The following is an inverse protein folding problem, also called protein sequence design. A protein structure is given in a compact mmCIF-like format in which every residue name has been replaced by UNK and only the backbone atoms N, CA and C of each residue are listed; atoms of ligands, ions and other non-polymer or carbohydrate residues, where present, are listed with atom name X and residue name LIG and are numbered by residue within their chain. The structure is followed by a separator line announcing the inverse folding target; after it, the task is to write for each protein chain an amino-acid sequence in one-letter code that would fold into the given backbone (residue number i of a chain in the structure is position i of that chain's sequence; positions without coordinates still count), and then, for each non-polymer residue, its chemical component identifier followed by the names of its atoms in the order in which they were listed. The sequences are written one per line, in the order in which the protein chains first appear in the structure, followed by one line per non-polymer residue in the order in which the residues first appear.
data_IF_239459232142
#
_entry.id   IF_239459232142
#
_cell.length_a   1.000
_cell.length_b   1.000
_cell.length_c   1.000
_cell.angle_alpha   90.00
_cell.angle_beta   90.00
_cell.angle_gamma   90.00
#
_symmetry.space_group_name_H-M   'P 1'
#
loop_
_entity.id
_entity.type
_entity.pdbx_description
1 polymer ?
#
# COMPACT_ATOMS: atom_id res chain seq x y z
N UNK A 1 -14.93 7.74 4.26
CA UNK A 1 -15.91 7.15 5.49
C UNK A 1 -16.57 6.35 4.07
N UNK A 2 -15.81 4.94 4.58
CA UNK A 2 -17.07 4.02 3.56
C UNK A 2 -18.12 4.06 4.30
N UNK A 3 -19.20 4.28 3.33
CA UNK A 3 -20.61 4.22 4.09
C UNK A 3 -21.43 2.91 2.96
N UNK A 4 -21.41 1.91 3.94
CA UNK A 4 -22.46 0.82 3.08
C UNK A 4 -23.93 1.18 3.74
N UNK A 5 -24.75 1.43 2.20
CA UNK A 5 -26.19 1.37 2.36
C UNK A 5 -26.94 -0.07 2.14
N UNK A 6 -27.18 -0.93 3.21
CA UNK A 6 -28.50 -1.79 2.95
C UNK A 6 -29.65 -1.55 2.53
N UNK A 7 -30.24 -2.39 1.46
CA UNK A 7 -31.89 -2.23 1.23
C UNK A 7 -32.49 -3.35 1.71
N UNK A 8 -34.04 -2.80 2.45
CA UNK A 8 -34.33 -4.17 3.11
C UNK A 8 -35.74 -3.60 2.86
N UNK A 9 -36.65 -4.20 1.89
CA UNK A 9 -37.92 -4.05 1.19
C UNK A 9 -39.07 -4.56 2.64
N UNK A 10 -39.90 -3.47 3.04
CA UNK A 10 -41.08 -4.33 3.65
C UNK A 10 -42.48 -4.98 2.84
N UNK A 11 -43.10 -5.47 3.54
CA UNK A 11 -44.34 -5.65 2.85
C UNK A 11 -45.22 -4.71 2.78
N UNK A 12 -45.13 -3.28 3.20
CA UNK A 12 -45.37 -1.86 2.91
C UNK A 12 -45.17 -1.20 1.62
N UNK A 13 -43.49 -1.62 0.85
CA UNK A 13 -43.49 -1.41 -0.40
C UNK A 13 -42.60 -0.21 0.04
N UNK A 14 -42.12 0.37 1.14
CA UNK A 14 -41.26 1.21 1.67
C UNK A 14 -39.45 0.92 1.73
N UNK A 15 -39.02 1.70 0.94
CA UNK A 15 -37.15 1.61 1.06
C UNK A 15 -36.58 2.14 2.59
N UNK A 16 -35.94 1.19 2.81
CA UNK A 16 -35.34 1.85 4.22
C UNK A 16 -33.93 1.95 3.59
N UNK A 17 -33.31 3.13 4.18
CA UNK A 17 -31.71 3.21 4.03
C UNK A 17 -31.11 3.30 5.51
N UNK A 18 -30.01 2.55 5.39
CA UNK A 18 -29.42 2.34 6.82
C UNK A 18 -27.82 2.67 6.67
N UNK A 19 -27.16 3.74 6.69
CA UNK A 19 -25.64 4.32 6.49
C UNK A 19 -25.14 3.57 7.81
N UNK A 20 -24.52 2.78 7.13
CA UNK A 20 -23.14 1.78 7.91
C UNK A 20 -21.82 2.21 7.72
N UNK A 21 -20.94 2.93 8.63
CA UNK A 21 -19.58 3.39 8.52
C UNK A 21 -18.82 2.79 8.73
N UNK A 22 -18.87 1.00 8.18
CA UNK A 22 -17.94 0.45 8.30
C UNK A 22 -17.63 -0.32 9.77
N UNK A 23 -16.00 -0.78 10.18
CA UNK A 23 -16.02 -1.72 11.43
C UNK A 23 -15.74 -1.22 12.72
N UNK A 24 -15.83 0.64 12.50
CA UNK A 24 -15.82 1.35 13.31
C UNK A 24 -16.91 1.62 14.51
N UNK A 25 -17.26 0.75 15.32
CA UNK A 25 -18.37 0.53 16.20
C UNK A 25 -18.55 2.00 16.66
N UNK A 26 -17.76 3.17 17.11
CA UNK A 26 -17.53 3.86 17.92
C UNK A 26 -17.65 5.66 16.60
N UNK A 27 -17.85 5.16 15.48
CA UNK A 27 -18.37 5.98 14.18
C UNK A 27 -19.88 6.01 14.42
N UNK A 28 -20.40 7.10 15.03
CA UNK A 28 -22.14 7.13 14.90
C UNK A 28 -22.40 8.44 13.89
N UNK A 29 -22.72 8.24 12.75
CA UNK A 29 -22.82 9.07 11.56
C UNK A 29 -24.24 9.08 12.23
N UNK A 30 -24.07 10.86 11.93
CA UNK A 30 -25.79 11.40 12.27
C UNK A 30 -26.49 12.24 10.81
N UNK A 31 -25.28 12.46 9.84
CA UNK A 31 -25.75 13.55 8.77
C UNK A 31 -25.38 12.72 7.56
N UNK A 32 -25.53 12.82 6.51
CA UNK A 32 -25.42 12.49 4.83
C UNK A 32 -25.65 13.85 4.36
N UNK A 33 -24.80 14.40 3.51
CA UNK A 33 -24.84 15.47 3.08
C UNK A 33 -25.75 15.59 1.33
N UNK A 34 -25.26 14.90 0.92
CA UNK A 34 -25.58 14.32 -0.76
C UNK A 34 -25.72 13.13 -1.48
N UNK A 35 -26.29 13.19 -1.90
CA UNK A 35 -27.02 12.36 -3.38
C UNK A 35 -26.68 10.81 -3.34
N UNK A 36 -27.84 9.47 -3.35
CA UNK A 36 -27.80 8.87 -3.67
C UNK A 36 -28.26 8.25 -4.69
N UNK A 37 -27.71 7.77 -5.70
CA UNK A 37 -28.07 7.62 -7.37
C UNK A 37 -28.59 6.30 -7.10
N UNK A 38 -29.99 5.51 -7.59
CA UNK A 38 -30.19 4.40 -7.33
C UNK A 38 -30.29 4.11 -8.55
N UNK A 39 -29.65 3.21 -9.57
CA UNK A 39 -29.79 2.42 -10.80
C UNK A 39 -30.81 1.18 -10.41
N UNK A 40 -31.58 0.15 -11.35
CA UNK A 40 -32.29 -0.60 -10.86
C UNK A 40 -33.06 -0.92 -12.43
N UNK A 41 -32.56 -2.76 -12.11
CA UNK A 41 -33.11 -3.29 -13.16
C UNK A 41 -32.60 -4.47 -12.93
N UNK A 42 -33.77 -5.36 -14.10
CA UNK A 42 -33.94 -7.17 -14.06
C UNK A 42 -32.56 -7.69 -14.39
N UNK A 43 -31.83 -6.86 -15.06
CA UNK A 43 -30.51 -7.47 -16.19
C UNK A 43 -29.45 -6.92 -15.29
N UNK A 44 -28.80 -7.74 -14.25
CA UNK A 44 -27.23 -6.77 -13.60
C UNK A 44 -26.33 -6.36 -14.38
N UNK A 45 -26.33 -6.98 -15.44
CA UNK A 45 -25.45 -6.48 -16.35
C UNK A 45 -25.41 -5.08 -17.23
N UNK A 46 -26.39 -5.08 -17.64
CA UNK A 46 -27.00 -3.93 -18.33
C UNK A 46 -26.88 -2.77 -17.38
N UNK A 47 -27.51 -3.22 -15.74
CA UNK A 47 -27.19 -2.28 -14.57
C UNK A 47 -26.20 -1.39 -14.21
N UNK A 48 -25.01 -2.38 -14.07
CA UNK A 48 -23.39 -2.23 -14.24
C UNK A 48 -23.46 -0.81 -15.33
N UNK A 49 -23.47 -1.73 -16.53
CA UNK A 49 -23.37 -0.48 -17.68
C UNK A 49 -23.45 0.55 -17.28
N UNK A 50 -25.06 0.78 -17.59
CA UNK A 50 -25.69 2.01 -17.57
C UNK A 50 -25.20 3.18 -16.35
N UNK A 51 -24.75 2.16 -15.16
CA UNK A 51 -24.52 2.79 -14.33
C UNK A 51 -23.11 3.65 -14.20
N UNK A 52 -22.26 3.19 -14.70
CA UNK A 52 -20.94 3.65 -15.37
C UNK A 52 -21.08 4.77 -16.50
N UNK A 53 -21.56 4.07 -17.36
CA UNK A 53 -22.03 5.13 -18.32
C UNK A 53 -22.41 6.80 -18.00
N UNK A 54 -23.79 6.27 -17.04
CA UNK A 54 -23.66 7.78 -16.37
C UNK A 54 -23.35 8.48 -15.23
N UNK A 55 -21.68 7.71 -14.54
CA UNK A 55 -21.16 7.88 -14.01
C UNK A 55 -20.07 9.36 -14.98
N UNK A 56 -19.65 8.22 -15.77
CA UNK A 56 -18.44 8.93 -16.73
C UNK A 56 -19.82 10.47 -17.64
N UNK A 57 -20.52 10.29 -17.76
CA UNK A 57 -21.10 11.91 -18.44
C UNK A 57 -21.53 12.41 -17.41
N UNK A 58 -21.56 12.29 -16.09
CA UNK A 58 -21.11 13.48 -14.99
C UNK A 58 -19.65 13.84 -14.74
N UNK A 59 -18.73 13.13 -15.74
CA UNK A 59 -17.14 13.59 -15.48
C UNK A 59 -16.65 13.32 -14.33
N UNK A 60 -17.07 11.67 -13.51
CA UNK A 60 -16.78 11.21 -12.78
C UNK A 60 -15.00 10.57 -13.19
N UNK A 61 -13.82 11.02 -12.35
CA UNK A 61 -12.50 10.35 -13.08
C UNK A 61 -12.27 9.08 -12.75
N UNK A 62 -13.24 8.42 -11.50
CA UNK A 62 -12.74 7.18 -10.54
C UNK A 62 -13.83 6.75 -10.07
N UNK A 63 -13.68 5.56 -9.72
CA UNK A 63 -15.04 5.04 -8.85
C UNK A 63 -14.22 3.66 -8.05
N UNK A 64 -14.73 3.72 -6.92
CA UNK A 64 -14.62 2.72 -6.22
C UNK A 64 -15.81 1.42 -5.74
N UNK A 65 -15.69 0.55 -6.06
CA UNK A 65 -16.42 -0.82 -6.64
C UNK A 65 -16.64 -1.36 -4.90
N UNK A 66 -17.23 -1.68 -4.50
CA UNK A 66 -17.67 -1.82 -2.80
C UNK A 66 -18.22 -3.29 -2.80
N UNK A 67 -18.55 -4.36 -1.93
CA UNK A 67 -19.01 -4.94 -1.69
C UNK A 67 -19.30 -6.12 -2.50
N UNK A 68 -18.14 -7.12 -3.25
CA UNK A 68 -17.81 -7.37 -4.55
C UNK A 68 -18.28 -8.94 -3.98
N UNK A 69 -17.73 -9.44 -2.94
CA UNK A 69 -17.85 -10.66 -2.06
C UNK A 69 -19.50 -11.31 -2.40
N UNK A 70 -20.47 -9.94 -2.56
CA UNK A 70 -21.56 -10.57 -2.50
C UNK A 70 -22.09 -11.27 -4.03
N UNK A 71 -20.86 -11.11 -5.13
CA UNK A 71 -21.28 -11.81 -5.98
C UNK A 71 -21.47 -13.24 -5.70
N UNK A 72 -20.34 -14.02 -5.21
CA UNK A 72 -20.43 -14.56 -4.77
C UNK A 72 -21.24 -15.79 -4.00
N UNK A 73 -22.73 -14.92 -3.47
CA UNK A 73 -23.94 -15.63 -2.64
C UNK A 73 -25.12 -15.54 -4.52
N UNK A 74 -24.43 -14.96 -5.56
CA UNK A 74 -25.64 -14.40 -6.27
C UNK A 74 -25.66 -15.50 -7.55
N UNK A 75 -24.54 -16.46 -8.02
CA UNK A 75 -23.86 -17.40 -8.68
C UNK A 75 -25.40 -18.13 -9.57
N UNK A 76 -26.85 -18.16 -8.67
CA UNK A 76 -27.62 -19.24 -8.83
C UNK A 76 -28.72 -18.79 -9.94
N UNK A 77 -28.99 -19.22 -11.46
CA UNK A 77 -29.61 -19.21 -12.66
C UNK A 77 -28.77 -18.42 -13.48
N UNK A 78 -27.15 -17.93 -12.82
CA UNK A 78 -26.45 -17.04 -14.51
C UNK A 78 -25.27 -17.59 -14.47
N UNK A 79 -25.22 -19.16 -14.45
CA UNK A 79 -23.78 -20.02 -15.06
C UNK A 79 -22.85 -20.29 -13.61
N UNK A 80 -22.89 -20.17 -12.12
CA UNK A 80 -22.57 -19.56 -11.23
C UNK A 80 -21.71 -18.82 -11.23
N UNK A 81 -21.24 -18.85 -10.32
CA UNK A 81 -20.23 -17.73 -9.46
C UNK A 81 -18.74 -17.15 -10.56
N UNK A 82 -18.39 -18.42 -11.53
CA UNK A 82 -17.06 -18.38 -12.18
C UNK A 82 -17.70 -16.88 -13.36
N UNK A 83 -19.16 -17.62 -13.69
CA UNK A 83 -19.26 -16.72 -15.03
C UNK A 83 -19.81 -15.56 -15.07
N UNK A 84 -20.46 -15.33 -13.15
CA UNK A 84 -20.76 -14.10 -12.63
C UNK A 84 -19.56 -12.89 -12.35
N UNK A 85 -18.76 -13.56 -12.01
CA UNK A 85 -17.19 -12.45 -12.08
C UNK A 85 -16.80 -12.41 -13.17
N UNK A 86 -16.30 -13.22 -14.41
CA UNK A 86 -16.24 -12.83 -15.49
C UNK A 86 -16.59 -12.07 -15.73
N UNK A 87 -17.92 -12.20 -16.13
CA UNK A 87 -18.90 -10.93 -16.68
C UNK A 87 -18.71 -9.73 -15.84
N UNK A 88 -18.45 -9.79 -14.61
CA UNK A 88 -18.33 -8.23 -14.01
C UNK A 88 -16.88 -7.76 -14.43
N UNK A 89 -16.05 -8.58 -14.57
CA UNK A 89 -14.66 -7.88 -14.69
C UNK A 89 -14.68 -7.45 -16.25
N UNK A 90 -15.22 -8.26 -17.16
CA UNK A 90 -15.04 -7.78 -18.34
C UNK A 90 -15.86 -6.65 -18.39
N UNK A 91 -17.35 -6.58 -17.74
CA UNK A 91 -18.17 -5.16 -17.75
C UNK A 91 -17.43 -3.66 -17.34
N UNK A 92 -16.88 -4.27 -16.44
CA UNK A 92 -15.89 -3.24 -15.60
C UNK A 92 -14.79 -2.58 -16.54
N UNK A 93 -13.80 -3.67 -17.16
CA UNK A 93 -12.75 -3.28 -18.12
C UNK A 93 -12.81 -2.66 -19.22
N UNK A 94 -14.33 -3.37 -20.19
CA UNK A 94 -15.15 -2.56 -21.36
C UNK A 94 -15.11 -1.00 -20.46
N UNK A 95 -16.12 -0.63 -19.94
CA UNK A 95 -16.67 0.63 -19.02
C UNK A 95 -14.79 1.15 -19.09
N UNK A 96 -14.51 1.19 -17.83
CA UNK A 96 -13.27 1.74 -17.57
C UNK A 96 -12.59 1.89 -18.98
N UNK A 97 -12.16 1.47 -19.79
CA UNK A 97 -11.36 1.54 -21.14
C UNK A 97 -12.17 2.41 -22.15
N UNK A 98 -13.73 2.38 -22.14
CA UNK A 98 -14.40 3.61 -23.16
C UNK A 98 -14.27 4.97 -22.25
N UNK A 99 -14.56 4.69 -20.71
CA UNK A 99 -15.03 6.13 -20.52
C UNK A 99 -13.82 6.77 -19.81
N UNK A 100 -12.50 6.03 -19.09
CA UNK A 100 -11.40 6.51 -18.54
C UNK A 100 -10.05 6.86 -18.77
N UNK A 101 -9.95 7.45 -20.10
CA UNK A 101 -9.05 7.44 -20.77
C UNK A 101 -7.24 8.05 -20.45
N UNK A 102 -7.60 8.76 -19.11
CA UNK A 102 -6.79 9.23 -18.76
C UNK A 102 -5.87 8.45 -17.27
N UNK A 103 -6.46 7.19 -17.02
CA UNK A 103 -6.20 6.62 -16.09
C UNK A 103 -4.48 6.02 -16.88
N UNK A 104 -3.58 6.44 -15.65
CA UNK A 104 -1.87 6.23 -16.22
C UNK A 104 -1.57 4.88 -15.09
N UNK A 105 -2.76 4.32 -14.47
CA UNK A 105 -2.61 2.71 -13.60
C UNK A 105 -3.38 2.21 -15.28
N UNK A 106 -2.63 1.36 -15.65
CA UNK A 106 -3.05 -0.03 -16.94
C UNK A 106 -3.81 -1.03 -15.84
N UNK A 107 -3.32 -0.87 -14.30
CA UNK A 107 -4.20 -2.08 -13.60
C UNK A 107 -4.87 -1.47 -12.73
N UNK A 108 -5.76 -2.34 -12.03
CA UNK A 108 -6.73 -1.96 -11.17
C UNK A 108 -6.24 -1.84 -10.14
N UNK A 109 -6.66 -0.75 -9.04
CA UNK A 109 -6.43 -0.71 -7.67
C UNK A 109 -7.21 -1.52 -6.73
N UNK A 110 -7.11 -2.54 -5.94
CA UNK A 110 -7.61 -3.64 -5.31
C UNK A 110 -6.93 -3.86 -3.58
N UNK A 111 -8.27 -3.31 -2.57
CA UNK A 111 -7.84 -3.73 -1.31
C UNK A 111 -7.44 -4.81 -0.72
N UNK A 112 -6.54 -4.89 -0.28
CA UNK A 112 -5.25 -5.44 0.11
C UNK A 112 -5.66 -6.42 1.51
N UNK A 113 -6.56 -5.63 2.16
CA UNK A 113 -7.19 -6.23 3.77
C UNK A 113 -8.25 -6.03 4.07
N UNK A 114 -8.74 -5.85 5.35
CA UNK A 114 -9.58 -5.31 6.14
C UNK A 114 -9.53 -3.65 6.12
N UNK A 115 -10.59 -3.02 6.51
CA UNK A 115 -10.97 -1.74 6.62
C UNK A 115 -9.47 -1.12 7.61
N UNK A 116 -8.91 -0.08 7.42
CA UNK A 116 -8.08 0.75 8.79
C UNK A 116 -8.68 1.35 9.31
N UNK A 117 -8.33 1.37 10.65
CA UNK A 117 -9.56 1.51 11.81
C UNK A 117 -8.65 2.61 12.64
N UNK A 118 -8.51 3.34 12.59
CA UNK A 118 -7.11 4.59 12.69
C UNK A 118 -7.81 5.03 14.38
N UNK A 119 -8.56 4.87 15.08
CA UNK A 119 -9.22 4.50 16.41
C UNK A 119 -8.86 3.61 17.33
N UNK A 120 -8.17 2.04 16.71
CA UNK A 120 -7.66 1.54 17.34
C UNK A 120 -6.63 0.92 16.69
N UNK A 121 -5.31 0.95 18.26
CA UNK A 121 -3.99 1.41 17.87
C UNK A 121 -3.39 -0.40 17.51
N UNK A 122 -4.19 -0.88 17.96
CA UNK A 122 -4.16 -2.92 18.04
C UNK A 122 -4.03 -2.70 16.65
N UNK A 123 -5.15 -2.74 15.37
CA UNK A 123 -5.20 -2.80 14.25
C UNK A 123 -3.95 -2.41 13.19
N UNK A 124 -3.11 -1.07 13.63
CA UNK A 124 -2.41 -0.50 12.62
C UNK A 124 -1.33 -1.40 12.70
N UNK A 125 -1.02 -2.05 13.26
CA UNK A 125 0.23 -3.25 12.87
C UNK A 125 -0.49 -4.18 11.80
N UNK A 126 -1.60 -4.90 12.46
CA UNK A 126 -2.05 -6.02 11.93
C UNK A 126 -2.31 -5.62 10.08
N UNK A 127 -2.86 -4.10 10.30
CA UNK A 127 -3.24 -3.75 8.98
C UNK A 127 -1.63 -3.46 8.30
N UNK A 128 -0.55 -3.21 8.64
CA UNK A 128 0.39 -2.99 7.68
C UNK A 128 1.01 -4.43 7.73
N UNK A 129 1.64 -5.09 8.27
CA UNK A 129 1.75 -6.83 8.53
C UNK A 129 0.72 -7.45 7.11
N UNK A 130 -0.65 -7.26 7.45
CA UNK A 130 -1.76 -7.97 6.40
C UNK A 130 -1.27 -7.60 5.08
N UNK A 131 -1.46 -6.42 4.93
CA UNK A 131 -1.13 -5.52 3.59
C UNK A 131 0.05 -5.87 2.75
N UNK A 132 1.51 -6.12 3.59
CA UNK A 132 2.59 -6.10 3.50
C UNK A 132 2.46 -8.05 2.73
N UNK A 133 2.03 -8.67 3.40
CA UNK A 133 1.68 -9.99 3.24
C UNK A 133 1.17 -10.49 1.85
N UNK A 134 -0.07 -10.23 2.13
CA UNK A 134 -0.67 -10.04 0.56
C UNK A 134 -0.73 -9.34 -0.86
N UNK A 135 0.55 -8.53 -0.47
CA UNK A 135 1.35 -7.79 -1.62
C UNK A 135 1.83 -8.70 -2.19
N UNK A 136 2.75 -9.56 -1.52
CA UNK A 136 3.45 -10.47 -2.32
C UNK A 136 2.81 -11.05 -3.56
N UNK A 137 1.38 -11.47 -3.53
CA UNK A 137 0.33 -12.18 -4.78
C UNK A 137 -0.39 -10.70 -5.81
N UNK A 138 -1.24 -9.89 -4.46
CA UNK A 138 -1.70 -9.32 -5.01
C UNK A 138 -0.79 -8.64 -6.25
N UNK A 139 0.24 -7.89 -5.79
CA UNK A 139 0.74 -7.01 -6.42
C UNK A 139 1.46 -7.50 -7.84
N UNK A 140 1.10 -8.65 -7.99
CA UNK A 140 1.47 -8.95 -9.60
C UNK A 140 -0.03 -8.99 -10.50
N UNK A 141 -0.67 -8.53 -10.27
CA UNK A 141 -2.08 -8.76 -10.47
C UNK A 141 -2.86 -7.38 -10.91
N UNK A 142 -2.54 -6.43 -9.57
CA UNK A 142 -3.24 -5.35 -9.21
C UNK A 142 -2.17 -4.66 -8.38
N UNK A 143 -2.65 -2.95 -8.16
CA UNK A 143 -1.53 -2.36 -7.24
C UNK A 143 -2.87 -2.49 -5.74
N UNK A 144 -1.92 -3.13 -5.02
CA UNK A 144 -2.71 -3.66 -3.53
C UNK A 144 -3.10 -1.97 -2.93
N UNK A 145 -4.31 -1.34 -2.28
CA UNK A 145 -4.72 -0.21 -1.73
C UNK A 145 -4.71 -0.90 -0.48
N UNK A 146 -3.51 0.11 0.31
CA UNK A 146 -3.26 -0.26 1.49
C UNK A 146 -4.41 0.96 2.42
N UNK A 147 -5.01 1.31 1.78
CA UNK A 147 -6.32 2.20 2.57
C UNK A 147 -5.71 3.65 2.89
N UNK A 148 -7.18 4.54 3.01
CA UNK A 148 -6.75 5.98 2.96
C UNK A 148 -6.54 6.42 4.87
N UNK A 149 -5.78 7.39 5.08
CA UNK A 149 -6.46 8.42 6.30
C UNK A 149 -7.52 8.51 6.46
N UNK A 150 -7.76 9.07 7.64
CA UNK A 150 -9.14 9.73 8.13
C UNK A 150 -9.56 10.83 7.27
N UNK A 151 -10.51 11.13 6.84
CA UNK A 151 -10.77 12.69 5.62
C UNK A 151 -10.53 13.74 6.66
N UNK A 152 -9.76 14.77 6.55
CA UNK A 152 -9.37 15.95 7.05
C UNK A 152 -8.40 15.77 8.35
N UNK A 153 -7.62 14.21 8.28
CA UNK A 153 -6.71 13.96 9.46
C UNK A 153 -5.23 13.72 8.43
N UNK A 154 -5.16 14.44 7.39
CA UNK A 154 -3.58 14.04 6.89
C UNK A 154 -2.71 15.17 7.39
N UNK A 155 -1.39 14.67 7.21
CA UNK A 155 -0.70 15.47 7.54
C UNK A 155 0.79 15.97 6.10
N UNK A 156 0.14 17.03 6.26
CA UNK A 156 0.94 17.87 5.31
C UNK A 156 2.45 18.56 5.46
N UNK A 157 2.77 17.76 6.65
CA UNK A 157 3.97 17.47 6.60
C UNK A 157 5.30 16.42 6.26
N UNK A 158 3.89 15.28 6.29
CA UNK A 158 4.65 14.11 5.66
C UNK A 158 4.11 13.84 4.58
N UNK A 159 3.42 14.35 4.00
CA UNK A 159 2.96 14.44 2.76
C UNK A 159 3.93 15.56 1.62
N UNK A 160 4.53 16.42 2.05
CA UNK A 160 5.95 17.33 1.46
C UNK A 160 6.49 16.05 1.83
N UNK A 161 7.10 14.79 2.15
CA UNK A 161 7.84 14.14 2.10
C UNK A 161 7.75 13.08 1.11
N UNK A 162 6.78 13.04 0.41
CA UNK A 162 5.84 11.91 -0.67
C UNK A 162 5.60 12.43 -2.08
N UNK A 163 5.19 13.83 -2.10
CA UNK A 163 5.04 14.08 -3.44
C UNK A 163 5.34 15.43 -3.30
N UNK A 164 5.84 15.75 -4.71
CA UNK A 164 6.73 17.28 -5.33
C UNK A 164 5.33 17.89 -5.33
N UNK A 165 6.24 19.45 -5.64
CA UNK A 165 4.86 21.07 -5.39
C UNK A 165 4.18 20.86 -6.63
N UNK A 166 4.85 19.94 -7.94
CA UNK A 166 3.68 19.80 -9.04
C UNK A 166 2.90 18.34 -8.93
N UNK A 167 2.68 17.79 -7.52
CA UNK A 167 2.17 16.56 -7.70
C UNK A 167 2.53 15.26 -8.42
N UNK A 168 3.46 15.27 -8.35
CA UNK A 168 4.43 14.34 -9.20
C UNK A 168 5.05 13.39 -7.62
N UNK A 169 5.11 11.93 -7.74
CA UNK A 169 4.97 10.85 -6.47
C UNK A 169 6.08 10.20 -6.67
N UNK A 170 7.02 10.46 -5.52
CA UNK A 170 8.76 9.17 -5.86
C UNK A 170 8.25 7.88 -5.70
N UNK A 171 7.19 7.36 -6.45
CA UNK A 171 7.15 5.61 -6.40
C UNK A 171 7.80 5.31 -6.79
N UNK A 172 8.24 4.04 -6.00
CA UNK A 172 8.63 2.88 -6.19
C UNK A 172 7.75 1.51 -7.09
N UNK A 173 8.92 1.21 -8.09
CA UNK A 173 8.45 0.28 -8.94
C UNK A 173 7.35 -0.65 -9.27
N UNK A 174 7.25 -1.33 -7.63
CA UNK A 174 6.50 -2.65 -7.85
C UNK A 174 5.49 -2.08 -6.49
N UNK A 175 5.02 -3.27 -5.87
CA UNK A 175 4.08 -3.24 -4.54
C UNK A 175 5.53 -3.51 -3.45
N UNK A 176 5.17 -3.23 -2.17
CA UNK A 176 6.26 -3.33 -1.17
C UNK A 176 5.86 -4.53 -0.45
N UNK A 177 7.17 -5.29 -0.57
CA UNK A 177 7.42 -6.65 -0.38
C UNK A 177 7.93 -7.17 1.00
N UNK A 178 7.63 -7.97 1.84
CA UNK A 178 8.43 -8.06 2.80
C UNK A 178 9.31 -9.20 2.29
N UNK A 179 10.64 -8.23 2.98
CA UNK A 179 12.37 -8.91 3.13
C UNK A 179 11.89 -10.45 3.57
N UNK A 180 13.05 -11.06 2.93
CA UNK A 180 13.41 -12.50 2.27
C UNK A 180 13.29 -12.85 4.05
N UNK A 181 14.15 -12.97 5.06
CA UNK A 181 14.05 -13.01 6.63
C UNK A 181 13.02 -12.83 7.02
N UNK A 182 11.97 -12.06 6.98
CA UNK A 182 10.55 -11.76 7.67
C UNK A 182 9.52 -12.68 7.37
N UNK A 183 9.64 -13.16 5.91
CA UNK A 183 8.48 -13.96 5.11
C UNK A 183 7.99 -15.68 6.44
N UNK A 184 9.01 -15.98 7.04
CA UNK A 184 7.68 -16.75 8.35
C UNK A 184 8.25 -16.92 9.60
N UNK A 185 8.16 -15.32 9.25
CA UNK A 185 8.46 -14.43 11.22
C UNK A 185 6.88 -14.04 11.71
N UNK A 186 6.43 -13.79 12.53
CA UNK A 186 5.46 -13.03 12.99
C UNK A 186 5.82 -11.92 14.09
N UNK A 187 5.65 -10.48 12.97
CA UNK A 187 6.19 -9.49 13.72
C UNK A 187 5.22 -8.43 14.30
N UNK A 188 3.91 -9.18 15.10
CA UNK A 188 2.86 -8.50 15.38
C UNK A 188 2.85 -9.17 16.83
N UNK A 189 2.88 -10.39 16.90
CA UNK A 189 3.31 -11.45 18.19
C UNK A 189 3.98 -11.64 18.62
N UNK A 190 5.58 -12.06 18.44
CA UNK A 190 6.69 -13.00 18.34
C UNK A 190 7.41 -12.15 19.45
N UNK A 191 7.56 -11.01 19.73
CA UNK A 191 8.01 -9.91 20.76
C UNK A 191 9.37 -9.92 20.33
N UNK A 192 10.16 -10.28 18.98
CA UNK A 192 11.31 -10.70 18.85
C UNK A 192 11.39 -9.73 17.54
N UNK A 193 10.64 -10.03 16.70
CA UNK A 193 10.79 -9.76 15.09
C UNK A 193 10.43 -8.37 14.50
N UNK A 194 10.75 -7.47 13.66
CA UNK A 194 10.46 -6.50 13.21
C UNK A 194 10.07 -6.58 11.69
N UNK A 195 9.22 -6.33 11.58
CA UNK A 195 8.70 -6.56 9.63
C UNK A 195 9.70 -5.38 8.84
N UNK A 196 10.40 -5.64 8.00
CA UNK A 196 11.00 -5.20 6.49
C UNK A 196 10.37 -5.35 5.77
N UNK A 197 9.70 -4.06 5.14
CA UNK A 197 9.44 -3.77 3.35
C UNK A 197 10.00 -3.33 2.55
N UNK A 198 10.81 -3.82 1.71
CA UNK A 198 11.01 -3.16 0.84
C UNK A 198 11.07 -2.73 -0.91
N UNK A 199 10.83 -2.22 -1.69
CA UNK A 199 11.11 -2.06 -3.24
C UNK A 199 12.45 -1.43 -3.75
N UNK A 200 11.74 -1.18 -5.15
CA UNK A 200 13.30 -0.45 -6.15
C UNK A 200 12.76 0.52 -6.68
N UNK A 201 14.09 1.41 -7.00
CA UNK A 201 13.30 2.61 -7.88
C UNK A 201 14.58 2.36 -8.49
N UNK A 202 14.32 3.33 -10.17
CA UNK A 202 15.45 2.90 -10.93
C UNK A 202 16.96 2.69 -10.55
N UNK A 203 17.61 3.30 -10.23
CA UNK A 203 19.13 2.97 -9.69
C UNK A 203 19.08 2.80 -8.22
N UNK A 204 17.93 2.50 -7.49
CA UNK A 204 18.15 2.25 -5.99
C UNK A 204 17.28 1.34 -5.46
N UNK A 205 17.18 0.85 -4.10
CA UNK A 205 16.00 0.65 -3.48
C UNK A 205 16.00 1.38 -2.06
N UNK A 206 14.39 1.41 -1.78
CA UNK A 206 14.21 1.51 -0.62
C UNK A 206 13.44 0.32 0.39
N UNK A 207 14.18 0.43 2.09
CA UNK A 207 13.33 -0.44 2.60
C UNK A 207 12.84 0.45 4.31
N UNK A 208 11.53 -0.27 4.35
CA UNK A 208 11.36 0.31 5.53
C UNK A 208 11.31 -0.43 6.70
N UNK A 209 11.92 -0.51 7.98
CA UNK A 209 11.81 -1.05 9.02
C UNK A 209 10.58 -1.04 10.13
N UNK A 210 9.80 -1.79 10.32
CA UNK A 210 8.94 -1.53 11.47
C UNK A 210 8.15 -2.46 12.41
N UNK A 211 8.68 -1.67 14.02
CA UNK A 211 8.19 -2.72 14.94
C UNK A 211 6.60 -2.51 15.12
N UNK A 212 6.13 -3.88 14.57
CA UNK A 212 5.12 -3.97 14.79
C UNK A 212 4.65 -4.72 16.11
N UNK A 213 5.43 -4.91 17.00
CA UNK A 213 5.53 -5.74 18.49
C UNK A 213 4.55 -5.35 18.96
N UNK A 214 3.23 -6.38 20.13
CA UNK A 214 2.87 -6.12 20.99
C UNK A 214 1.68 -4.82 20.68
N UNK A 215 1.28 -4.61 19.72
CA UNK A 215 0.23 -3.70 19.17
C UNK A 215 -0.84 -4.38 18.88
N UNK A 216 -0.80 -5.19 18.42
CA UNK A 216 -1.88 -6.50 17.48
C UNK A 216 -2.16 -7.58 18.16
N UNK A 217 -3.65 -8.20 17.69
CA UNK A 217 -3.99 -9.30 17.85
C UNK A 217 -4.48 -10.10 17.39
N UNK A 218 -4.12 -11.13 15.91
CA UNK A 218 -4.34 -11.86 15.70
C UNK A 218 -5.78 -12.45 15.30
N UNK A 219 -6.43 -12.34 14.50
CA UNK A 219 -8.23 -12.64 14.78
C UNK A 219 -7.85 -14.33 14.58
N UNK A 220 -8.99 -15.04 16.08
CA UNK A 220 -8.75 -16.21 16.40
C UNK A 220 -7.03 -17.21 16.82
N UNK A 221 -6.64 -16.37 17.62
CA UNK A 221 -5.77 -16.37 18.63
C UNK A 221 -6.13 -16.57 19.74
N UNK A 222 -7.11 -17.52 20.20
CA UNK A 222 -7.88 -17.34 21.52
C UNK A 222 -6.15 -17.52 22.60
N UNK A 223 -5.38 -18.50 22.06
CA UNK A 223 -3.85 -18.66 23.09
C UNK A 223 -3.28 -17.23 23.44
N UNK A 224 -3.49 -16.15 22.75
CA UNK A 224 -2.34 -14.92 22.14
C UNK A 224 -3.16 -13.91 23.22
N UNK A 225 -4.40 -13.81 23.58
CA UNK A 225 -5.13 -13.10 24.38
C UNK A 225 -4.97 -12.71 26.22
N UNK A 226 -4.44 -13.65 26.53
CA UNK A 226 -4.02 -14.01 27.68
C UNK A 226 -2.81 -13.48 28.00
N UNK A 227 -1.72 -13.32 27.03
CA UNK A 227 -0.24 -12.55 27.09
C UNK A 227 -0.42 -11.15 26.55
N UNK A 228 -1.43 -10.57 25.88
CA UNK A 228 -1.91 -9.63 25.81
C UNK A 228 -1.80 -8.22 27.19
N UNK A 229 -2.36 -9.44 28.42
CA UNK A 229 -2.85 -8.42 29.46
C UNK A 229 -1.47 -8.06 30.58
N UNK A 230 -0.56 -8.54 30.17
CA UNK A 230 1.08 -8.04 30.80
C UNK A 230 0.83 -6.78 29.77
N UNK A 231 1.01 -5.48 31.09
CA UNK A 231 1.83 -4.34 30.80
C UNK A 231 2.52 -4.04 29.67
N UNK A 232 2.22 -3.18 28.79
CA UNK A 232 2.93 -3.48 26.95
C UNK A 232 3.95 -2.29 28.17
N UNK A 233 4.72 -2.34 28.05
CA UNK A 233 6.15 -1.57 28.75
C UNK A 233 6.78 -1.57 27.15
N UNK A 234 6.89 -0.14 26.36
CA UNK A 234 7.13 0.21 25.08
C UNK A 234 8.94 -0.70 24.89
N UNK A 235 8.98 -1.70 24.98
CA UNK A 235 10.56 -2.37 24.67
C UNK A 235 10.90 -1.76 23.20
N UNK A 236 12.04 -1.18 23.09
CA UNK A 236 12.84 -1.47 22.38
C UNK A 236 13.38 -2.48 21.32
N UNK A 237 13.04 -3.17 20.59
CA UNK A 237 13.68 -4.64 19.76
C UNK A 237 14.94 -3.91 18.72
N UNK A 238 15.58 -4.60 18.86
CA UNK A 238 16.81 -4.30 18.00
C UNK A 238 16.66 -5.62 16.46
N UNK A 239 16.82 -4.70 15.39
CA UNK A 239 17.00 -6.23 14.36
C UNK A 239 18.14 -5.49 12.65
N UNK A 240 18.93 -6.18 12.08
CA UNK A 240 19.91 -5.63 11.27
C UNK A 240 18.81 -5.54 9.75
N UNK A 241 19.24 -4.79 9.55
CA UNK A 241 19.17 -4.17 8.08
C UNK A 241 20.44 -4.36 7.19
N UNK A 242 20.55 -5.11 6.04
CA UNK A 242 21.12 -5.72 5.30
C UNK A 242 20.93 -4.85 3.09
N UNK A 243 21.95 -4.67 2.52
CA UNK A 243 21.98 -4.35 1.50
C UNK A 243 21.16 -5.59 1.00
N UNK A 244 21.44 -6.62 1.45
CA UNK A 244 20.66 -8.13 1.06
C UNK A 244 19.36 -8.18 1.18
N UNK A 245 18.45 -7.11 1.89
CA UNK A 245 17.29 -7.91 2.03
C UNK A 245 16.63 -6.94 1.26
N UNK A 246 17.10 -6.19 0.03
CA UNK A 246 16.66 -5.54 -1.42
C UNK A 246 17.25 -6.22 -2.39
N UNK A 247 16.25 -6.60 -2.73
CA UNK A 247 16.54 -7.93 -3.67
C UNK A 247 17.16 -6.97 -5.09
N UNK A 248 17.26 -8.33 -6.26
CA UNK A 248 17.97 -7.39 -7.69
C UNK A 248 18.68 -6.28 -7.55
N UNK A 249 19.64 -5.80 -6.53
CA UNK A 249 20.47 -4.94 -6.60
C UNK A 249 21.87 -5.77 -6.51
N UNK A 250 22.70 -5.10 -7.77
CA UNK A 250 23.79 -5.94 -7.71
C UNK A 250 25.22 -4.61 -7.01
N UNK A 251 25.95 -4.96 -6.83
CA UNK A 251 27.75 -4.44 -5.85
C UNK A 251 27.89 -4.47 -4.61
N UNK A 252 28.55 -3.23 -3.93
CA UNK A 252 28.69 -2.89 -2.74
C UNK A 252 27.81 -1.45 -2.23
N UNK A 253 27.33 -1.36 -1.22
CA UNK A 253 25.76 -0.70 -1.30
C UNK A 253 26.15 0.60 -0.06
N UNK A 254 25.28 1.78 -0.14
CA UNK A 254 25.07 2.63 0.44
C UNK A 254 23.88 2.57 0.97
N UNK A 255 23.39 3.09 2.38
CA UNK A 255 22.94 2.85 3.30
C UNK A 255 22.48 4.52 3.82
N UNK A 256 21.23 5.63 3.04
CA UNK A 256 21.06 6.77 3.74
C UNK A 256 19.99 6.47 4.81
N UNK A 257 20.93 7.43 6.05
CA UNK A 257 20.48 7.20 7.18
C UNK A 257 21.57 8.57 8.07
N UNK A 258 21.99 8.15 8.64
CA UNK A 258 24.28 8.80 9.02
C UNK A 258 25.18 8.33 8.36
N UNK A 259 24.76 8.05 6.44
CA UNK A 259 25.53 7.92 5.78
C UNK A 259 26.71 6.82 6.05
N UNK A 260 26.20 5.11 4.98
CA UNK A 260 26.75 4.06 5.90
C UNK A 260 27.15 3.31 4.35
N UNK A 261 28.44 3.39 4.26
CA UNK A 261 28.93 2.36 3.22
C UNK A 261 29.58 0.70 3.91
N UNK A 262 28.33 -0.39 3.27
CA UNK A 262 28.18 -1.71 3.53
C UNK A 262 28.82 -2.60 2.52
N UNK A 263 29.54 -3.74 2.53
CA UNK A 263 29.42 -4.72 1.84
C UNK A 263 27.92 -5.57 1.32
N UNK A 264 27.66 -6.02 0.37
CA UNK A 264 26.45 -6.95 0.18
C UNK A 264 25.68 -7.22 0.70
N UNK A 265 26.74 -8.16 2.16
CA UNK A 265 26.22 -9.09 3.51
C UNK A 265 26.50 -7.90 4.56
N UNK A 266 26.90 -6.87 4.48
CA UNK A 266 26.83 -5.93 5.54
C UNK A 266 25.68 -5.88 6.44
N UNK A 267 25.90 -5.48 7.57
CA UNK A 267 24.98 -5.60 8.80
C UNK A 267 24.65 -4.19 9.52
N UNK A 268 23.44 -3.00 9.31
CA UNK A 268 23.40 -2.17 10.27
C UNK A 268 22.29 -2.62 11.37
N UNK A 269 22.57 -2.46 12.35
CA UNK A 269 21.76 -2.49 13.40
C UNK A 269 20.67 -1.41 13.68
N UNK A 270 19.63 -1.29 13.93
CA UNK A 270 18.26 -0.80 14.12
C UNK A 270 17.54 -1.00 15.33
N UNK A 271 17.30 0.29 16.07
CA UNK A 271 16.26 -0.42 17.43
C UNK A 271 15.81 0.49 17.37
N UNK A 272 14.17 -0.32 17.00
CA UNK A 272 12.79 0.79 17.38
C UNK A 272 11.71 0.32 18.77
N UNK A 273 11.22 1.20 18.83
CA UNK A 273 10.61 0.99 19.97
C UNK A 273 8.94 0.61 19.19
N UNK A 274 8.10 0.03 19.92
CA UNK A 274 6.76 -0.48 19.49
C UNK A 274 6.23 0.74 18.32
N UNK A 275 5.27 0.24 17.41
CA UNK A 275 4.70 1.51 16.63
C UNK A 275 5.83 2.71 15.84
N UNK A 276 6.88 2.79 15.95
CA UNK A 276 7.96 3.04 15.44
C UNK A 276 8.29 2.54 14.07
N UNK A 277 8.83 3.16 13.39
CA UNK A 277 9.30 2.58 11.85
C UNK A 277 10.48 3.89 10.94
N UNK A 278 11.68 2.98 10.55
CA UNK A 278 12.79 4.23 9.78
C UNK A 278 12.69 3.47 8.52
N UNK A 279 13.09 4.20 7.21
CA UNK A 279 13.45 4.18 6.33
C UNK A 279 14.48 4.37 5.99
N UNK A 280 15.28 3.64 5.01
CA UNK A 280 16.62 3.28 4.21
C UNK A 280 16.33 3.47 2.74
N UNK A 281 17.30 4.54 2.09
CA UNK A 281 17.44 3.95 0.88
C UNK A 281 19.02 3.24 0.74
N UNK A 282 19.07 1.96 -0.19
CA UNK A 282 20.16 1.62 -0.70
C UNK A 282 20.56 1.76 -2.16
N UNK A 283 21.64 2.36 -2.10
CA UNK A 283 22.08 2.60 -3.71
C UNK A 283 23.56 1.73 -3.73
N UNK A 284 23.21 1.35 -4.90
CA UNK A 284 24.93 0.46 -5.27
C UNK A 284 25.90 1.73 -5.58
N UNK A 285 26.75 1.31 -5.36
CA UNK A 285 28.30 2.04 -5.46
C UNK A 285 28.81 2.41 -6.61
N UNK A 286 28.68 2.95 -7.83
CA UNK A 286 29.43 2.45 -8.96
C UNK A 286 30.58 2.95 -9.41
N UNK A 287 31.58 2.53 -9.85
CA UNK A 287 32.60 2.61 -9.94
C UNK A 287 32.73 3.55 -11.32
N UNK A 288 33.65 4.87 -11.07
CA UNK A 288 33.61 4.99 -12.50
C UNK A 288 35.42 5.55 -12.70
N UNK A 289 35.64 5.60 -13.76
CA UNK A 289 37.31 6.40 -14.35
C UNK A 289 38.40 4.87 -13.50
N UNK A 290 39.10 6.23 -12.66
CA UNK A 290 40.17 5.20 -12.07
C UNK A 290 39.97 5.32 -10.60
N UNK A 291 38.76 4.60 -9.79
CA UNK A 291 38.62 4.20 -8.88
C UNK A 291 37.84 5.24 -8.14
N UNK A 292 37.17 5.79 -9.05
CA UNK A 292 35.59 7.22 -8.52
C UNK A 292 34.51 5.88 -7.70
N UNK A 293 34.57 5.68 -6.51
CA UNK A 293 33.58 5.66 -5.96
C UNK A 293 31.94 6.62 -5.86
N UNK A 294 30.96 6.31 -7.09
CA UNK A 294 29.63 7.45 -6.36
C UNK A 294 28.59 6.63 -6.57
N UNK A 295 27.55 7.02 -5.73
CA UNK A 295 26.48 6.42 -4.97
C UNK A 295 24.94 7.50 -5.25
N UNK A 296 24.22 7.43 -5.98
CA UNK A 296 23.36 8.57 -6.58
C UNK A 296 22.30 7.85 -5.08
N UNK A 297 21.87 9.50 -3.99
CA UNK A 297 20.68 9.14 -2.91
C UNK A 297 19.44 9.86 -3.62
N UNK A 298 19.68 10.48 -4.30
CA UNK A 298 18.77 11.58 -4.64
C UNK A 298 18.14 12.64 -4.00
N UNK A 299 17.00 13.27 -3.29
CA UNK A 299 16.50 14.49 -2.16
C UNK A 299 16.24 13.02 0.04
N UNK A 300 17.61 14.04 0.19
CA UNK A 300 17.06 12.75 1.61
C UNK A 300 16.19 13.65 2.82
N UNK A 301 15.80 14.61 2.28
CA UNK A 301 14.38 15.06 2.80
C UNK A 301 13.26 14.31 2.08
N UNK A 302 13.06 13.93 1.46
CA UNK A 302 11.85 12.66 0.80
C UNK A 302 11.71 11.40 1.66
N UNK A 303 10.97 10.69 2.10
CA UNK A 303 10.91 9.55 2.26
C UNK A 303 11.64 8.27 1.35
N UNK A 304 10.98 8.43 0.08
CA UNK A 304 11.50 7.48 -1.11
C UNK A 304 12.61 8.35 -1.72
N UNK A 305 14.08 8.98 -1.23
CA UNK A 305 14.56 9.65 -1.95
C UNK A 305 14.95 9.17 -2.84
N UNK A 306 15.79 7.58 -3.11
CA UNK A 306 16.05 7.23 -4.22
C UNK A 306 15.52 7.40 -5.62
N UNK A 307 14.26 7.27 -5.07
CA UNK A 307 12.78 7.46 -6.21
C UNK A 307 13.13 8.85 -7.20
N UNK A 308 13.64 9.53 -6.76
CA UNK A 308 14.41 10.45 -7.36
C UNK A 308 15.07 11.42 -8.53
N UNK A 309 16.05 9.69 -8.61
CA UNK A 309 16.76 9.48 -9.62
C UNK A 309 16.91 8.47 -10.34
N UNK A 310 16.24 9.28 -11.80
CA UNK A 310 16.02 8.53 -13.28
C UNK A 310 16.59 8.06 -13.73
N UNK A 311 18.31 8.59 -13.82
CA UNK A 311 19.47 7.99 -14.86
C UNK A 311 20.80 8.63 -14.16
N UNK A 312 21.49 7.67 -14.29
CA UNK A 312 23.10 7.97 -13.99
C UNK A 312 24.12 7.98 -15.60
N UNK A 313 24.31 8.80 -15.77
CA UNK A 313 25.72 8.56 -17.16
C UNK A 313 26.61 9.20 -16.85
N UNK A 314 28.02 8.37 -16.87
CA UNK A 314 29.36 9.08 -17.15
C UNK A 314 29.89 9.68 -18.42
N UNK A 315 30.30 10.67 -18.57
CA UNK A 315 31.25 10.36 -19.86
C UNK A 315 32.82 10.54 -19.37
N UNK A 316 33.90 9.84 -19.68
CA UNK A 316 35.41 10.07 -19.69
C UNK A 316 35.48 10.91 -20.17
N UNK A 317 36.21 11.46 -20.50
CA UNK A 317 37.51 12.43 -21.23
C UNK A 317 38.98 11.73 -20.64
N UNK A 318 40.46 12.36 -21.19
CA UNK A 318 41.66 11.78 -21.20
C UNK A 318 42.07 12.44 -19.51
N UNK A 319 41.90 13.18 -19.07
CA UNK A 319 41.89 14.10 -17.69
C UNK A 319 40.99 14.27 -16.82
N UNK A 320 39.41 14.10 -17.01
CA UNK A 320 38.53 14.26 -16.15
C UNK A 320 37.26 13.37 -16.38
N UNK A 321 36.64 12.98 -15.62
CA UNK A 321 35.46 11.96 -15.75
C UNK A 321 34.29 13.11 -14.61
N UNK A 322 32.99 13.41 -15.87
CA UNK A 322 31.97 14.11 -15.82
C UNK A 322 30.64 13.03 -15.28
N UNK A 323 30.19 13.08 -14.39
CA UNK A 323 28.78 12.31 -14.03
C UNK A 323 28.15 13.49 -13.33
N UNK A 324 27.24 12.78 -14.83
CA UNK A 324 25.17 13.47 -15.00
C UNK A 324 24.52 12.21 -14.38
N UNK A 325 23.57 13.11 -13.17
CA UNK A 325 22.66 12.84 -12.74
C UNK A 325 21.12 13.63 -13.37
N UNK A 326 20.08 12.53 -13.98
CA UNK A 326 18.97 13.14 -13.85
C UNK A 326 18.06 12.72 -12.92
N UNK A 327 16.93 13.54 -12.50
CA UNK A 327 15.93 13.27 -11.61
C UNK A 327 14.74 13.81 -12.17
#
# INVERSE_FOLDING_TARGET
MDADVKFARDPANELHFCVESGLDFNVETSQSLEAVYINSGDNPFELLKDSINYFSSCSVDGVKFVIQNLMETLGSGVGGWVSLTRFYEEALEQSIARNFKYNNLETAVARASEDFMPREPTFQTLHIASVAFNSLLLGEIVVPDWNIDKPGKQDFKILRKLVFPDGSVLRSRYAGWPARDCLFLDPVLDRKSMLKIWNLNKLSGVIGVFNCQGAGSWPHNEVAQDICNATSTSSSIACHVSPHDVEFLEEVYYISGSVTKLPRKGLLEVSLKTLTCELYTISPIKVFGNDLLFAPLGFLDMYNSGGAVEALNCTKDLSSCTIKIKG
#
